data_IF_438976887141
#
_entry.id   IF_438976887141
#
_cell.length_a   1.000
_cell.length_b   1.000
_cell.length_c   1.000
_cell.angle_alpha   90.00
_cell.angle_beta   90.00
_cell.angle_gamma   90.00
#
_symmetry.space_group_name_H-M   'P 1'
#
loop_
_entity.id
_entity.type
_entity.pdbx_description
1 polymer ?
#
# COMPACT_ATOMS: atom_id res chain seq x y z
N UNK A 1 -18.65 -34.10 -32.75
CA UNK A 1 -18.43 -33.84 -31.37
C UNK A 1 -16.96 -33.30 -30.63
N UNK A 2 -16.36 -34.71 -30.51
CA UNK A 2 -14.89 -34.78 -29.99
C UNK A 2 -13.87 -34.21 -30.73
N UNK A 3 -13.88 -34.19 -32.13
CA UNK A 3 -12.78 -33.62 -33.12
C UNK A 3 -13.15 -32.08 -32.79
N UNK A 4 -13.94 -31.35 -32.80
CA UNK A 4 -14.72 -29.97 -33.08
C UNK A 4 -13.84 -29.46 -31.20
N UNK A 5 -14.34 -30.45 -30.15
CA UNK A 5 -13.87 -29.81 -29.18
C UNK A 5 -12.34 -29.78 -28.81
N UNK A 6 -11.67 -30.64 -29.74
CA UNK A 6 -10.31 -30.62 -29.48
C UNK A 6 -10.02 -29.59 -30.16
N UNK A 7 -10.16 -29.06 -30.85
CA UNK A 7 -9.70 -28.10 -31.81
C UNK A 7 -10.04 -26.58 -31.41
N UNK A 8 -10.84 -26.37 -30.16
CA UNK A 8 -11.07 -25.44 -29.60
C UNK A 8 -10.51 -25.01 -28.00
N UNK A 9 -10.08 -26.28 -27.57
CA UNK A 9 -9.01 -26.28 -26.47
C UNK A 9 -7.98 -25.76 -26.97
N UNK A 10 -7.37 -26.00 -28.34
CA UNK A 10 -5.89 -25.54 -28.61
C UNK A 10 -5.35 -24.83 -28.77
N UNK A 11 -7.06 -23.74 -29.22
CA UNK A 11 -6.72 -22.36 -30.13
C UNK A 11 -7.30 -21.54 -28.61
N UNK A 12 -7.83 -21.83 -27.74
CA UNK A 12 -8.40 -21.17 -26.48
C UNK A 12 -7.25 -20.38 -25.46
N UNK A 13 -6.50 -22.04 -25.72
CA UNK A 13 -5.17 -22.33 -24.53
C UNK A 13 -3.47 -21.49 -24.67
N UNK A 14 -3.56 -20.86 -26.23
CA UNK A 14 -2.56 -20.04 -25.93
C UNK A 14 -3.09 -18.70 -26.43
N UNK A 15 -4.57 -18.52 -27.12
CA UNK A 15 -5.09 -16.96 -26.49
C UNK A 15 -5.57 -16.70 -25.07
N UNK A 16 -5.79 -17.71 -23.85
CA UNK A 16 -5.90 -16.85 -23.08
C UNK A 16 -3.85 -17.19 -22.17
N UNK A 17 -3.31 -17.75 -22.89
CA UNK A 17 -1.85 -17.84 -22.29
C UNK A 17 -1.14 -16.25 -22.67
N UNK A 18 -1.93 -15.42 -24.04
CA UNK A 18 -1.54 -14.04 -24.08
C UNK A 18 -2.08 -13.52 -23.55
N UNK A 19 -3.17 -13.54 -23.09
CA UNK A 19 -3.88 -12.57 -22.22
C UNK A 19 -4.09 -12.89 -21.04
N UNK A 20 -3.14 -13.66 -20.31
CA UNK A 20 -2.45 -13.67 -18.93
C UNK A 20 -0.93 -13.14 -19.12
N UNK A 21 -0.15 -13.32 -20.38
CA UNK A 21 1.01 -12.55 -20.50
C UNK A 21 0.96 -11.05 -20.37
N UNK A 22 -0.43 -10.88 -21.19
CA UNK A 22 -0.42 -9.64 -21.06
C UNK A 22 -1.20 -8.99 -19.68
N UNK A 23 -1.72 -9.63 -19.26
CA UNK A 23 -2.52 -9.17 -17.42
C UNK A 23 -1.16 -9.02 -16.63
N UNK A 24 -0.52 -9.90 -16.89
CA UNK A 24 1.07 -9.85 -16.10
C UNK A 24 1.94 -8.97 -16.42
N UNK A 25 1.67 -8.44 -17.80
CA UNK A 25 3.24 -7.18 -17.76
C UNK A 25 1.92 -6.05 -17.55
N UNK A 26 1.04 -5.83 -17.74
CA UNK A 26 0.10 -4.43 -17.47
C UNK A 26 -0.29 -4.39 -16.07
N UNK A 27 0.33 -5.43 -15.32
CA UNK A 27 -0.71 -5.49 -13.64
C UNK A 27 -0.59 -4.52 -12.69
N UNK A 28 0.49 -4.11 -12.19
CA UNK A 28 0.74 -3.46 -11.80
C UNK A 28 0.65 -1.53 -11.91
N UNK A 29 0.88 -1.24 -13.27
CA UNK A 29 0.26 0.30 -13.52
C UNK A 29 -1.08 0.34 -13.83
N UNK A 30 -1.68 -0.15 -14.71
CA UNK A 30 -2.06 0.05 -15.39
C UNK A 30 -3.95 -0.37 -14.85
N UNK A 31 -4.13 -1.68 -14.18
CA UNK A 31 -5.17 -2.23 -13.93
C UNK A 31 -6.02 -1.52 -12.66
N UNK A 32 -7.14 -1.26 -11.81
CA UNK A 32 -7.50 -1.31 -10.82
C UNK A 32 -7.47 -2.96 -10.45
N UNK A 33 -7.42 -2.59 -9.08
CA UNK A 33 -7.61 -3.91 -8.07
C UNK A 33 -8.66 -4.60 -8.33
N UNK A 34 -9.85 -4.30 -8.70
CA UNK A 34 -10.84 -4.92 -8.97
C UNK A 34 -10.78 -5.44 -10.64
N UNK A 35 -10.43 -4.54 -11.64
CA UNK A 35 -10.33 -4.99 -13.10
C UNK A 35 -9.40 -6.18 -13.22
N UNK A 36 -8.09 -6.28 -12.16
CA UNK A 36 -7.22 -7.79 -11.75
C UNK A 36 -8.02 -8.67 -11.37
N UNK A 37 -9.25 -8.51 -10.52
CA UNK A 37 -10.28 -9.29 -9.77
C UNK A 37 -10.75 -9.83 -10.90
N UNK A 38 -11.36 -9.33 -11.46
CA UNK A 38 -12.53 -9.89 -12.72
C UNK A 38 -11.82 -10.85 -13.62
N UNK A 39 -10.35 -10.46 -13.98
CA UNK A 39 -9.82 -11.14 -15.12
C UNK A 39 -9.32 -12.58 -14.34
N UNK A 40 -8.82 -12.52 -13.30
CA UNK A 40 -8.34 -13.86 -12.71
C UNK A 40 -9.31 -14.61 -12.53
N UNK A 41 -10.65 -14.19 -11.93
CA UNK A 41 -11.62 -15.39 -11.30
C UNK A 41 -12.24 -15.40 -13.09
N UNK A 42 -12.24 -14.30 -14.06
CA UNK A 42 -12.71 -15.76 -15.32
C UNK A 42 -11.92 -16.45 -15.83
N UNK A 43 -10.25 -16.06 -15.57
CA UNK A 43 -9.45 -17.37 -15.97
C UNK A 43 -9.61 -18.55 -15.23
N UNK A 44 -9.93 -18.54 -13.64
CA UNK A 44 -10.63 -19.71 -12.98
C UNK A 44 -11.48 -20.66 -13.66
N UNK A 45 -12.59 -19.36 -13.98
CA UNK A 45 -13.81 -20.11 -14.26
C UNK A 45 -13.52 -21.13 -15.36
N UNK A 46 -12.62 -20.36 -16.72
CA UNK A 46 -12.50 -21.21 -17.58
C UNK A 46 -11.48 -22.27 -17.73
N UNK A 47 -10.21 -22.25 -17.03
CA UNK A 47 -10.42 -23.55 -16.14
C UNK A 47 -11.02 -24.59 -15.77
N UNK A 48 -11.76 -24.23 -14.81
CA UNK A 48 -12.68 -24.92 -14.29
C UNK A 48 -13.85 -25.88 -15.26
N UNK A 49 -14.46 -24.94 -16.36
CA UNK A 49 -14.51 -25.54 -17.56
C UNK A 49 -14.04 -26.89 -18.55
N UNK A 50 -12.82 -26.34 -18.80
CA UNK A 50 -11.61 -27.09 -19.15
C UNK A 50 -11.52 -28.37 -18.52
N UNK A 51 -12.00 -28.60 -17.54
CA UNK A 51 -11.87 -29.79 -16.65
C UNK A 51 -12.37 -30.64 -17.15
N UNK A 52 -13.50 -30.55 -17.38
CA UNK A 52 -14.98 -31.17 -18.34
C UNK A 52 -13.88 -32.04 -19.63
N UNK A 53 -13.28 -31.66 -20.23
CA UNK A 53 -12.87 -31.90 -21.19
C UNK A 53 -11.68 -32.30 -21.55
N UNK A 54 -10.65 -32.55 -20.67
CA UNK A 54 -9.50 -33.09 -20.04
C UNK A 54 -9.29 -34.60 -19.66
N UNK A 55 -8.71 -35.48 -20.68
CA UNK A 55 -8.98 -36.91 -20.76
C UNK A 55 -8.76 -38.06 -19.43
N UNK A 56 -7.60 -36.83 -18.71
CA UNK A 56 -7.00 -38.02 -17.88
C UNK A 56 -7.52 -37.25 -15.98
N UNK A 57 -7.45 -38.27 -15.66
CA UNK A 57 -7.71 -38.01 -13.59
C UNK A 57 -6.97 -36.88 -13.11
N UNK A 58 -5.03 -37.58 -13.17
CA UNK A 58 -3.88 -36.08 -13.18
C UNK A 58 -4.22 -35.29 -13.24
N UNK A 59 -4.68 -34.89 -14.78
CA UNK A 59 -4.35 -34.03 -15.85
C UNK A 59 -5.64 -32.88 -15.21
N UNK A 60 -7.21 -33.62 -14.48
CA UNK A 60 -8.20 -33.02 -14.15
C UNK A 60 -7.41 -32.40 -12.73
N UNK A 61 -6.73 -33.19 -11.76
CA UNK A 61 -6.54 -32.61 -10.79
C UNK A 61 -5.69 -31.57 -10.81
N UNK A 62 -4.47 -31.26 -11.64
CA UNK A 62 -3.61 -30.44 -11.53
C UNK A 62 -4.40 -28.90 -12.22
N UNK A 63 -5.39 -29.00 -12.96
CA UNK A 63 -6.40 -28.07 -13.41
C UNK A 63 -7.03 -27.32 -12.36
N UNK A 64 -7.52 -28.11 -11.51
CA UNK A 64 -8.56 -28.27 -10.30
C UNK A 64 -8.07 -27.25 -9.01
N UNK A 65 -6.16 -27.61 -8.78
CA UNK A 65 -5.64 -27.27 -8.28
C UNK A 65 -4.93 -26.15 -8.83
N UNK A 66 -5.12 -25.91 -9.86
CA UNK A 66 -4.75 -24.15 -10.62
C UNK A 66 -5.58 -23.50 -10.21
N UNK A 67 -6.84 -23.30 -10.17
CA UNK A 67 -7.75 -22.95 -10.50
C UNK A 67 -7.73 -22.38 -8.60
N UNK A 68 -8.17 -23.28 -7.69
CA UNK A 68 -7.66 -23.31 -6.03
C UNK A 68 -6.61 -22.18 -5.91
N UNK A 69 -5.02 -22.18 -6.73
CA UNK A 69 -4.30 -21.61 -6.63
C UNK A 69 -4.48 -20.26 -7.07
N UNK A 70 -5.17 -19.52 -8.16
CA UNK A 70 -5.92 -18.50 -8.61
C UNK A 70 -6.42 -17.80 -7.68
N UNK A 71 -7.51 -18.58 -7.73
CA UNK A 71 -8.59 -18.16 -5.65
C UNK A 71 -8.00 -17.86 -4.82
N UNK A 72 -7.00 -18.58 -4.26
CA UNK A 72 -6.25 -17.79 -2.81
C UNK A 72 -5.23 -16.78 -3.49
N UNK A 73 -4.68 -17.12 -4.61
CA UNK A 73 -3.90 -15.10 -5.40
C UNK A 73 -4.71 -14.51 -5.06
N UNK A 74 -6.08 -14.50 -5.73
CA UNK A 74 -7.25 -13.18 -6.00
C UNK A 74 -7.54 -12.60 -4.17
N UNK A 75 -7.94 -14.05 -3.19
CA UNK A 75 -8.05 -13.94 -1.97
C UNK A 75 -7.10 -13.09 -1.32
N UNK A 76 -5.83 -13.50 -1.34
CA UNK A 76 -4.14 -13.39 -0.75
C UNK A 76 -4.38 -11.27 -1.23
N UNK A 77 -4.68 -11.13 -2.40
CA UNK A 77 -4.20 -9.49 -2.91
C UNK A 77 -5.83 -9.32 -2.55
N UNK A 78 -6.88 -9.77 -2.68
CA UNK A 78 -7.93 -8.35 -2.05
C UNK A 78 -8.31 -8.59 -0.44
N UNK A 79 -7.36 -8.89 0.55
CA UNK A 79 -7.69 -9.13 1.86
C UNK A 79 -6.20 -8.42 2.32
N UNK A 80 -5.46 -8.18 1.33
CA UNK A 80 -4.02 -7.24 1.54
C UNK A 80 -4.28 -5.87 1.44
N UNK A 81 -5.18 -5.47 2.81
CA UNK A 81 -5.63 -3.80 2.42
C UNK A 81 -4.82 -3.14 2.53
N UNK A 82 -4.50 -2.10 1.44
CA UNK A 82 -3.57 -0.82 1.27
C UNK A 82 -3.80 0.41 2.23
N UNK A 83 -3.33 0.78 3.25
CA UNK A 83 -3.66 1.92 3.77
C UNK A 83 -2.31 3.22 3.68
N UNK A 84 -2.90 4.34 2.28
CA UNK A 84 -1.65 5.54 2.53
C UNK A 84 -2.12 6.18 3.90
N UNK A 85 -0.50 6.58 4.35
CA UNK A 85 -0.14 7.23 5.40
C UNK A 85 0.86 8.42 4.41
N UNK A 86 0.54 9.36 4.48
CA UNK A 86 1.27 11.18 4.17
C UNK A 86 1.99 11.43 5.13
N UNK A 87 3.48 11.77 5.20
CA UNK A 87 4.06 12.00 5.95
C UNK A 87 5.04 13.47 5.47
N UNK A 88 4.78 14.72 6.62
CA UNK A 88 5.93 15.56 6.24
C UNK A 88 6.86 15.32 7.14
N UNK A 89 8.31 16.08 6.55
CA UNK A 89 9.42 15.97 7.31
C UNK A 89 9.36 15.56 8.30
N UNK A 90 10.15 15.19 9.72
CA UNK A 90 10.00 15.54 10.83
C UNK A 90 8.41 14.79 11.57
N UNK A 91 7.80 14.30 10.35
CA UNK A 91 6.18 13.61 10.78
C UNK A 91 5.88 12.41 11.78
N UNK A 92 5.33 11.97 12.51
CA UNK A 92 4.78 10.78 13.27
C UNK A 92 4.03 10.18 12.54
N UNK A 93 3.80 8.77 12.80
CA UNK A 93 2.37 7.84 12.22
C UNK A 93 2.64 6.74 13.35
N UNK A 94 1.42 6.76 14.02
CA UNK A 94 1.79 5.63 15.08
C UNK A 94 0.66 4.56 14.58
N UNK A 95 1.06 3.54 14.02
CA UNK A 95 0.06 2.64 13.58
C UNK A 95 -0.37 1.45 14.31
N UNK A 96 -1.49 1.52 15.10
CA UNK A 96 -1.72 0.56 15.86
C UNK A 96 -2.29 -0.95 15.23
N UNK A 97 -2.05 -1.85 15.40
CA UNK A 97 -2.73 -2.57 14.67
C UNK A 97 -3.28 -4.25 15.87
N UNK A 98 -4.38 -4.84 16.07
CA UNK A 98 -4.96 -5.64 17.23
C UNK A 98 -4.25 -5.89 18.22
N UNK A 99 -2.71 -6.52 18.21
CA UNK A 99 -1.75 -7.01 18.85
C UNK A 99 -0.02 -5.95 18.29
N UNK A 100 -0.25 -5.16 18.17
CA UNK A 100 1.35 -4.33 17.30
C UNK A 100 0.71 -3.16 17.64
N UNK A 101 1.57 -2.13 18.13
CA UNK A 101 1.91 -0.75 18.13
C UNK A 101 3.18 -0.52 17.02
N UNK A 102 3.35 0.29 15.45
CA UNK A 102 4.70 0.72 15.06
C UNK A 102 4.88 2.39 15.04
N UNK A 103 5.38 2.56 15.72
CA UNK A 103 5.99 4.12 15.69
C UNK A 103 6.45 4.18 14.47
N UNK A 104 6.12 5.56 13.45
CA UNK A 104 6.99 5.64 12.25
C UNK A 104 7.13 6.83 12.31
N UNK A 105 8.11 7.90 12.48
CA UNK A 105 8.57 9.06 12.01
C UNK A 105 9.87 8.93 10.70
N UNK A 106 8.76 10.50 9.59
CA UNK A 106 9.70 10.96 9.01
C UNK A 106 11.15 11.31 9.03
N UNK A 107 12.33 11.20 8.93
CA UNK A 107 13.30 11.99 9.28
C UNK A 107 13.66 12.76 7.86
N UNK A 108 13.84 12.25 6.74
CA UNK A 108 14.40 12.60 5.37
C UNK A 108 13.28 11.82 4.45
N UNK A 109 13.05 13.07 3.06
CA UNK A 109 12.55 12.68 2.54
C UNK A 109 13.32 13.46 1.48
N UNK A 110 13.94 12.52 0.14
CA UNK A 110 14.90 12.47 -0.94
C UNK A 110 14.40 12.36 -2.41
N UNK A 111 14.16 13.10 -3.01
CA UNK A 111 13.43 12.92 -4.19
C UNK A 111 14.74 13.45 -5.83
N UNK A 112 15.21 12.48 -6.25
CA UNK A 112 16.28 12.75 -6.94
C UNK A 112 15.26 12.83 -8.52
N UNK A 113 15.75 13.93 -9.48
CA UNK A 113 14.91 14.21 -10.80
C UNK A 113 16.22 13.77 -11.75
N UNK A 114 16.00 13.36 -13.07
CA UNK A 114 16.82 13.18 -14.31
C UNK A 114 16.78 14.87 -14.44
N UNK A 115 17.83 15.68 -15.25
CA UNK A 115 17.90 17.11 -16.06
C UNK A 115 16.95 17.20 -16.54
N UNK A 116 16.39 18.07 -15.79
CA UNK A 116 14.88 18.85 -16.56
C UNK A 116 13.21 18.08 -16.53
N UNK A 117 14.20 16.92 -16.09
CA UNK A 117 12.74 16.06 -15.56
C UNK A 117 11.58 16.73 -15.06
N UNK A 118 10.69 16.81 -15.03
CA UNK A 118 9.00 17.22 -13.81
C UNK A 118 9.18 15.60 -13.10
N UNK A 119 9.41 14.54 -13.60
CA UNK A 119 9.22 13.28 -13.12
C UNK A 119 10.15 13.07 -11.96
N UNK A 120 9.84 13.05 -11.00
CA UNK A 120 11.01 12.01 -10.01
C UNK A 120 11.58 10.55 -10.76
N UNK A 121 13.00 10.71 -10.61
CA UNK A 121 13.56 9.49 -10.92
C UNK A 121 13.71 7.87 -10.04
N UNK A 122 13.74 8.72 -8.82
CA UNK A 122 14.21 7.91 -7.42
C UNK A 122 13.66 8.88 -6.46
N UNK A 123 12.96 8.62 -5.73
CA UNK A 123 12.68 9.11 -3.97
C UNK A 123 12.34 7.84 -3.34
N UNK A 124 13.44 8.62 -2.16
CA UNK A 124 13.48 7.73 -0.70
C UNK A 124 13.16 7.90 0.49
N UNK A 125 12.78 7.52 1.44
CA UNK A 125 12.02 8.21 2.78
C UNK A 125 12.98 7.48 3.68
N UNK A 126 13.77 7.99 4.89
CA UNK A 126 14.77 7.75 5.98
C UNK A 126 13.81 7.73 7.27
N UNK A 127 13.04 6.81 7.34
CA UNK A 127 12.33 6.59 8.34
C UNK A 127 13.25 6.07 9.63
N UNK A 128 12.53 6.82 11.24
CA UNK A 128 12.76 5.98 12.13
C UNK A 128 11.49 5.21 12.96
N UNK A 129 12.10 3.95 13.33
CA UNK A 129 11.33 3.29 13.88
C UNK A 129 11.43 2.97 15.08
N UNK A 130 9.91 3.10 15.62
CA UNK A 130 9.88 2.33 17.24
C UNK A 130 10.80 3.21 18.15
N UNK A 131 11.21 4.73 17.89
CA UNK A 131 12.59 5.35 18.51
C UNK A 131 14.11 5.06 18.18
N UNK A 132 14.24 3.72 17.52
CA UNK A 132 15.02 2.97 17.77
C UNK A 132 16.12 2.65 16.20
N UNK A 133 14.87 2.05 15.12
CA UNK A 133 16.38 1.83 14.17
C UNK A 133 15.75 3.16 12.80
N UNK A 134 16.86 3.30 12.49
CA UNK A 134 17.05 4.00 10.88
C UNK A 134 16.82 3.36 9.83
N UNK A 135 15.60 3.30 9.07
CA UNK A 135 15.56 2.47 7.78
C UNK A 135 15.21 3.25 6.34
N UNK A 136 15.79 2.67 5.26
CA UNK A 136 15.41 3.37 4.12
C UNK A 136 14.42 2.25 3.39
N UNK A 137 13.66 3.53 2.85
CA UNK A 137 12.04 2.77 2.07
C UNK A 137 12.34 3.71 0.56
N UNK A 138 11.87 2.74 -0.59
CA UNK A 138 11.84 3.09 -1.77
C UNK A 138 11.40 2.30 -2.36
N UNK A 139 10.98 2.71 -3.52
CA UNK A 139 9.27 2.36 -4.42
C UNK A 139 9.56 0.68 -4.98
N UNK A 140 10.69 0.15 -4.95
CA UNK A 140 10.77 -1.14 -5.23
C UNK A 140 11.57 -2.06 -3.67
N UNK A 141 12.07 -1.64 -2.97
CA UNK A 141 12.38 -1.97 -1.59
C UNK A 141 11.65 -1.52 -0.46
N UNK A 142 10.18 -2.66 -0.05
CA UNK A 142 9.59 -2.39 1.19
C UNK A 142 10.69 -2.42 2.15
N UNK A 143 9.92 -2.08 3.16
CA UNK A 143 10.63 -2.32 4.66
C UNK A 143 9.46 -3.85 5.17
N UNK A 144 10.19 -4.23 5.93
CA UNK A 144 9.10 -5.79 6.46
C UNK A 144 9.41 -5.48 7.74
N UNK A 145 8.10 -5.76 8.88
CA UNK A 145 8.16 -5.58 10.60
C UNK A 145 6.96 -6.29 10.53
N UNK A 146 7.25 -7.51 11.31
CA UNK A 146 6.49 -8.53 11.33
C UNK A 146 5.88 -9.26 10.02
N UNK A 147 4.11 -8.66 10.18
CA UNK A 147 3.47 -9.02 8.97
C UNK A 147 3.33 -7.64 8.46
N UNK A 148 3.72 -7.04 8.74
CA UNK A 148 3.54 -5.25 8.24
C UNK A 148 4.41 -5.45 7.30
N UNK A 149 4.20 -4.50 6.41
CA UNK A 149 5.50 -3.84 4.65
C UNK A 149 4.58 -2.43 4.81
N UNK A 150 5.88 -1.65 4.72
CA UNK A 150 5.86 -0.57 4.33
C UNK A 150 6.28 0.25 2.68
N UNK A 151 5.70 0.49 1.94
CA UNK A 151 6.00 0.16 0.61
C UNK A 151 5.94 2.36 0.55
N UNK A 152 7.10 2.11 0.06
CA UNK A 152 6.77 3.84 -0.99
C UNK A 152 5.57 3.83 -2.08
N UNK A 153 5.19 5.00 -2.42
CA UNK A 153 4.12 4.88 -3.18
C UNK A 153 4.09 5.84 -3.90
N UNK A 154 4.42 7.07 -3.32
CA UNK A 154 4.59 8.15 -4.10
C UNK A 154 4.75 9.60 -3.04
N UNK A 155 4.58 10.25 -3.76
CA UNK A 155 4.95 11.83 -3.10
C UNK A 155 4.10 13.10 -3.47
N UNK A 156 3.86 13.85 -2.63
CA UNK A 156 2.86 14.51 -2.53
C UNK A 156 3.08 16.11 -1.96
N UNK A 157 3.26 17.43 -2.69
CA UNK A 157 2.98 18.50 -1.85
C UNK A 157 2.23 18.82 -0.51
N UNK A 158 2.97 18.76 0.58
CA UNK A 158 2.30 18.79 2.38
C UNK A 158 2.42 20.26 2.44
N UNK A 159 1.50 20.82 2.87
CA UNK A 159 1.66 22.48 3.69
C UNK A 159 1.74 22.18 5.10
N UNK A 160 3.27 22.75 5.58
CA UNK A 160 3.63 22.77 7.04
C UNK A 160 2.65 24.36 7.56
N UNK A 161 2.70 24.29 9.06
CA UNK A 161 1.72 25.35 9.29
C UNK A 161 2.50 25.89 10.79
N UNK A 162 2.58 27.21 10.61
CA UNK A 162 3.60 27.78 11.10
C UNK A 162 2.10 28.17 12.68
N UNK A 163 2.78 27.63 13.69
CA UNK A 163 1.84 27.91 14.96
C UNK A 163 2.84 29.28 15.48
N UNK A 164 2.29 30.98 15.67
CA UNK A 164 2.90 31.91 16.44
C UNK A 164 2.17 31.75 17.69
N UNK A 165 3.17 31.98 18.90
CA UNK A 165 2.60 32.95 20.00
C UNK A 165 4.06 33.92 20.57
N UNK A 166 4.61 33.79 21.37
CA UNK A 166 5.64 34.56 21.57
C UNK A 166 6.99 33.09 20.84
N UNK A 167 6.83 32.25 20.70
CA UNK A 167 7.46 31.60 20.33
C UNK A 167 7.26 31.09 18.79
N UNK A 168 8.17 30.20 17.74
CA UNK A 168 7.58 29.39 16.75
C UNK A 168 7.23 28.10 17.06
N UNK A 169 6.21 27.71 16.02
CA UNK A 169 6.46 26.27 16.62
C UNK A 169 5.90 25.65 14.48
N UNK A 170 6.39 25.35 14.12
CA UNK A 170 6.11 25.06 12.55
C UNK A 170 6.05 23.15 12.37
N UNK A 171 4.59 22.61 12.15
CA UNK A 171 3.80 21.13 12.47
C UNK A 171 3.13 20.86 11.08
N UNK A 172 3.44 20.37 10.64
CA UNK A 172 2.52 18.98 9.53
C UNK A 172 1.48 18.75 10.43
N UNK A 173 0.27 18.09 9.50
CA UNK A 173 -0.72 17.33 9.58
C UNK A 173 0.13 15.99 10.67
N UNK A 174 -0.64 15.84 11.54
CA UNK A 174 -0.14 14.38 12.51
C UNK A 174 1.16 14.89 13.33
N UNK A 175 1.62 15.97 13.39
CA UNK A 175 2.68 16.50 14.09
C UNK A 175 2.43 16.80 15.53
N UNK A 176 2.89 16.62 16.68
CA UNK A 176 3.05 17.00 17.70
C UNK A 176 4.08 17.70 17.76
N UNK A 177 4.12 18.98 18.53
CA UNK A 177 4.92 19.62 18.85
C UNK A 177 4.74 20.64 20.30
N UNK A 178 5.81 21.31 20.89
CA UNK A 178 5.34 22.21 21.69
C UNK A 178 5.93 23.84 21.72
N UNK A 179 4.36 24.41 22.18
CA UNK A 179 4.58 25.70 21.96
C UNK A 179 4.59 26.86 23.32
N UNK A 180 5.25 27.42 23.65
CA UNK A 180 4.93 28.11 25.08
C UNK A 180 5.27 27.05 26.08
N UNK A 181 5.97 25.66 26.12
CA UNK A 181 4.93 25.44 27.01
C UNK A 181 4.40 24.13 26.81
N UNK A 182 3.04 24.23 25.96
CA UNK A 182 2.00 23.46 25.62
C UNK A 182 2.22 22.24 24.67
N UNK A 183 1.81 21.47 24.93
CA UNK A 183 1.97 20.25 24.36
C UNK A 183 1.11 19.70 23.29
N UNK A 184 1.07 20.28 22.11
CA UNK A 184 -0.22 20.55 20.99
C UNK A 184 0.47 19.02 19.96
N UNK A 185 -0.69 18.78 19.73
CA UNK A 185 -0.92 17.91 18.51
C UNK A 185 -1.55 18.65 17.25
N UNK A 186 -1.05 18.92 16.29
CA UNK A 186 -1.59 19.16 15.11
C UNK A 186 -2.77 17.84 14.10
N UNK A 187 -3.88 17.98 14.22
CA UNK A 187 -3.98 16.76 13.65
C UNK A 187 -4.23 16.91 12.05
N UNK A 188 -5.14 18.00 11.60
CA UNK A 188 -5.70 18.14 10.37
C UNK A 188 -5.92 19.38 9.72
N UNK A 189 -6.34 20.26 8.67
CA UNK A 189 -6.42 21.22 8.23
C UNK A 189 -7.95 21.30 7.29
N UNK A 190 -8.85 21.78 7.87
CA UNK A 190 -9.90 21.88 7.50
C UNK A 190 -9.68 23.63 6.37
N UNK A 191 -9.53 23.04 4.97
CA UNK A 191 -9.70 24.01 4.01
C UNK A 191 -10.88 24.90 3.89
N UNK A 192 -12.47 23.81 3.51
CA UNK A 192 -13.17 24.75 3.53
C UNK A 192 -14.10 25.77 4.95
N UNK A 193 -13.90 25.24 6.02
CA UNK A 193 -13.89 25.76 7.42
C UNK A 193 -12.95 27.01 7.61
N UNK A 194 -11.59 26.60 7.06
CA UNK A 194 -11.10 27.19 7.76
C UNK A 194 -9.77 27.36 8.50
N UNK A 195 -10.10 26.25 9.36
CA UNK A 195 -9.66 25.63 10.73
C UNK A 195 -8.54 24.33 10.46
N UNK A 196 -7.97 24.74 11.71
CA UNK A 196 -6.45 23.80 11.99
C UNK A 196 -7.53 22.86 13.27
N UNK A 197 -7.65 21.27 13.27
CA UNK A 197 -8.36 20.30 13.97
C UNK A 197 -6.30 20.36 15.24
N UNK A 198 -7.00 20.31 16.18
CA UNK A 198 -5.49 20.47 17.13
C UNK A 198 -5.84 19.98 18.63
N UNK A 199 -5.57 18.58 18.92
CA UNK A 199 -5.45 17.64 20.30
C UNK A 199 -4.42 18.32 21.62
N UNK A 200 -5.00 19.07 22.51
CA UNK A 200 -4.08 19.65 23.61
C UNK A 200 -4.97 18.60 25.14
N UNK A 201 -3.91 17.79 25.70
CA UNK A 201 -4.76 16.48 26.66
C UNK A 201 -5.63 15.53 25.75
N UNK A 202 -5.52 15.29 25.24
CA UNK A 202 -7.03 14.36 24.11
C UNK A 202 -8.08 15.10 24.16
N UNK A 203 -8.23 16.25 24.17
CA UNK A 203 -9.42 16.99 23.72
C UNK A 203 -8.83 18.35 22.75
N UNK A 204 -9.98 17.84 22.04
CA UNK A 204 -10.26 18.28 20.33
C UNK A 204 -10.66 19.72 20.33
N UNK A 205 -9.74 20.98 19.90
CA UNK A 205 -9.82 22.32 19.34
C UNK A 205 -10.23 22.72 18.06
N UNK A 206 -10.92 22.78 17.84
CA UNK A 206 -11.11 23.95 16.27
C UNK A 206 -10.10 25.03 15.94
N UNK A 207 -9.35 25.98 16.36
CA UNK A 207 -8.79 26.86 15.58
C UNK A 207 -8.62 27.77 14.24
N UNK A 208 -9.14 28.77 14.44
CA UNK A 208 -9.54 29.44 12.89
C UNK A 208 -7.85 29.90 12.64
N UNK A 209 -7.35 29.49 11.22
CA UNK A 209 -6.24 29.63 10.23
C UNK A 209 -6.53 31.42 10.16
N UNK A 210 -5.22 32.09 10.15
CA UNK A 210 -4.84 33.28 9.78
C UNK A 210 -5.47 34.45 10.65
N UNK A 211 -6.13 33.87 11.94
CA UNK A 211 -6.12 34.64 12.82
C UNK A 211 -5.58 34.51 13.94
N UNK A 212 -5.50 35.48 15.20
CA UNK A 212 -5.43 35.45 16.04
C UNK A 212 -6.28 35.26 16.96
N UNK A 213 -5.81 33.74 18.00
CA UNK A 213 -6.86 33.22 18.98
C UNK A 213 -6.39 33.50 20.62
N UNK A 214 -7.31 33.67 21.46
CA UNK A 214 -6.51 32.98 22.52
C UNK A 214 -7.07 31.75 23.25
N UNK A 215 -6.26 30.85 22.93
CA UNK A 215 -5.79 29.18 23.24
C UNK A 215 -5.06 29.35 25.07
N UNK A 216 -6.28 28.60 25.75
CA UNK A 216 -5.37 28.31 26.97
C UNK A 216 -4.55 29.70 27.41
N UNK A 217 -4.92 30.85 27.78
CA UNK A 217 -3.97 32.16 27.99
C UNK A 217 -3.77 32.46 27.29
N UNK A 218 -2.71 31.87 25.82
CA UNK A 218 -2.01 32.43 25.05
C UNK A 218 -2.38 32.48 23.48
N UNK A 219 -1.98 33.69 23.32
CA UNK A 219 -2.34 33.88 22.31
C UNK A 219 -1.70 33.36 20.89
N UNK A 220 -3.04 32.47 20.42
CA UNK A 220 -2.09 31.54 18.87
C UNK A 220 -2.67 32.27 17.75
N UNK A 221 -1.30 32.31 16.80
CA UNK A 221 -1.73 32.54 15.11
C UNK A 221 -1.33 31.38 14.55
N UNK A 222 -2.07 30.98 13.21
CA UNK A 222 -1.53 29.77 12.72
C UNK A 222 -1.40 29.95 11.23
N UNK A 223 -0.32 29.79 10.41
CA UNK A 223 -0.57 30.68 9.14
C UNK A 223 0.17 29.44 8.17
N UNK A 224 -0.53 29.35 6.91
CA UNK A 224 0.35 27.83 6.25
C UNK A 224 1.04 28.46 5.78
N UNK A 225 2.55 27.51 5.68
CA UNK A 225 3.41 28.26 5.13
C UNK A 225 3.60 27.47 3.74
N UNK A 226 4.81 27.82 3.16
CA UNK A 226 5.47 27.36 1.83
C UNK A 226 5.34 25.60 1.52
N UNK A 227 4.27 25.69 0.36
CA UNK A 227 4.21 23.41 0.74
C UNK A 227 5.58 23.20 -0.06
N UNK A 228 6.28 21.64 0.85
CA UNK A 228 7.10 20.93 1.16
C UNK A 228 6.47 19.87 0.28
N UNK A 229 7.59 18.78 -0.23
CA UNK A 229 7.73 17.58 -0.78
C UNK A 229 8.03 16.50 0.52
N UNK A 230 6.42 15.90 0.67
CA UNK A 230 5.81 14.84 1.96
C UNK A 230 6.03 13.32 1.03
N UNK A 231 6.06 12.38 1.86
CA UNK A 231 6.55 11.00 1.34
C UNK A 231 5.03 10.40 1.10
N UNK A 232 4.44 9.62 0.51
CA UNK A 232 3.67 8.69 0.96
C UNK A 232 3.59 7.40 0.88
N UNK A 233 3.23 7.04 2.03
CA UNK A 233 4.02 5.35 2.39
C UNK A 233 2.75 4.45 2.38
N UNK A 234 2.67 3.20 1.85
CA UNK A 234 1.34 2.32 1.75
C UNK A 234 1.85 1.57 2.99
N UNK A 235 0.63 1.32 4.03
CA UNK A 235 0.98 0.62 5.03
C UNK A 235 0.60 -0.85 4.43
N UNK A 236 0.50 -2.13 4.76
CA UNK A 236 0.19 -3.49 4.06
C UNK A 236 0.32 -4.49 5.18
N UNK A 237 -0.92 -4.81 6.09
CA UNK A 237 -1.09 -6.03 6.66
C UNK A 237 -0.93 -7.22 5.80
N UNK A 238 0.17 -8.15 5.63
CA UNK A 238 0.63 -9.27 5.19
C UNK A 238 -0.46 -10.81 5.12
N UNK A 239 -1.58 -10.70 4.73
CA UNK A 239 -2.36 -12.20 5.20
C UNK A 239 -1.91 -13.02 4.06
N UNK A 240 -2.35 -14.55 4.48
CA UNK A 240 -2.65 -15.16 3.71
C UNK A 240 -1.13 -16.19 3.08
N UNK A 241 -0.14 -15.47 3.11
CA UNK A 241 1.20 -16.05 2.58
C UNK A 241 1.39 -17.74 3.05
N UNK A 242 1.23 -17.84 4.15
CA UNK A 242 1.07 -19.35 4.44
C UNK A 242 0.07 -19.99 3.41
N UNK A 243 -0.91 -19.84 2.98
CA UNK A 243 -2.05 -20.51 2.43
C UNK A 243 -1.28 -20.79 0.76
N UNK A 244 -0.53 -19.72 0.25
CA UNK A 244 -0.37 -19.20 -1.11
C UNK A 244 1.03 -20.11 -1.07
N UNK A 245 2.01 -20.25 -0.10
CA UNK A 245 2.93 -21.30 -0.18
C UNK A 245 2.34 -22.56 0.00
N UNK A 246 1.21 -23.24 0.64
CA UNK A 246 1.12 -24.53 1.01
C UNK A 246 0.34 -24.70 -0.52
N UNK A 247 -0.37 -24.21 -1.39
CA UNK A 247 -1.31 -24.40 -2.49
C UNK A 247 -0.07 -24.22 -3.55
N UNK A 248 1.27 -23.66 -3.55
CA UNK A 248 2.20 -23.83 -4.08
C UNK A 248 2.76 -25.00 -4.54
N UNK A 249 2.92 -25.38 -3.06
CA UNK A 249 4.03 -26.57 -2.90
C UNK A 249 2.81 -27.93 -3.66
N UNK A 250 1.68 -27.90 -3.04
CA UNK A 250 0.49 -29.21 -3.46
C UNK A 250 0.81 -28.92 -5.10
N UNK A 251 0.94 -27.83 -5.91
CA UNK A 251 0.92 -27.83 -7.43
C UNK A 251 1.91 -28.41 -7.71
N UNK A 252 3.11 -27.90 -7.22
CA UNK A 252 4.65 -28.38 -7.68
C UNK A 252 4.71 -29.83 -7.61
N UNK A 253 4.48 -30.73 -6.03
CA UNK A 253 4.03 -32.14 -5.99
C UNK A 253 3.18 -32.97 -6.92
N UNK A 254 2.05 -32.57 -7.70
CA UNK A 254 1.57 -32.75 -8.54
C UNK A 254 2.03 -32.80 -9.93
N UNK A 255 3.30 -31.80 -10.29
CA UNK A 255 3.15 -31.43 -11.22
C UNK A 255 4.77 -33.10 -10.95
N UNK A 256 5.38 -32.83 -10.01
CA UNK A 256 6.39 -34.19 -10.39
C UNK A 256 6.06 -35.46 -10.34
N UNK A 257 4.77 -35.86 -9.75
CA UNK A 257 4.46 -37.14 -9.78
C UNK A 257 3.54 -37.40 -11.06
N UNK A 258 3.25 -36.06 -11.75
CA UNK A 258 2.79 -36.06 -12.95
C UNK A 258 4.44 -36.45 -14.20
N UNK A 259 4.77 -35.76 -13.99
CA UNK A 259 6.48 -36.11 -14.80
C UNK A 259 7.16 -37.61 -14.64
N UNK A 260 6.93 -37.90 -13.05
CA UNK A 260 7.81 -39.09 -13.33
C UNK A 260 7.04 -40.42 -13.30
N UNK A 261 5.54 -40.26 -13.40
CA UNK A 261 4.10 -41.29 -13.87
C UNK A 261 4.41 -41.30 -15.48
N UNK A 262 5.57 -40.27 -16.24
CA UNK A 262 5.42 -40.45 -18.15
C UNK A 262 6.74 -40.67 -18.18
N UNK A 263 7.30 -40.90 -17.39
CA UNK A 263 8.96 -41.54 -17.60
C UNK A 263 8.30 -43.20 -16.73
#
# INVERSE_FOLDING_TARGET
MVKILKTSYWILTPAILLMLIVASIFSPALLTSLSYTIIYLLYAAFILVSVVFVPTFLTKILHLLLVFMIIVVVFVKSNNDRYPIALGKGGSYLLQNENDTLDIKLLEFTITHDNGSVAAVHYESKLLIDHRDTISVTVNHPFKYKKIRLYQSSYRNMTPFNFYSNDSLRLFEGQYGKLNGIDLHFLEYDSHLQRAAISYNDILFYLPVEKEVTFLNTKIKIIPDIPEMGTVLEYVEVKGHVLLLLTALLLLLTLIISRLRRK
#
